data_IF_754305476340
#
_entry.id   IF_754305476340
#
_cell.length_a   1.000
_cell.length_b   1.000
_cell.length_c   1.000
_cell.angle_alpha   90.00
_cell.angle_beta   90.00
_cell.angle_gamma   90.00
#
_symmetry.space_group_name_H-M   'P 1'
#
loop_
_entity.id
_entity.type
_entity.pdbx_description
1 polymer ?
#
# COMPACT_ATOMS: atom_id res chain seq x y z
N UNK A 1 -7.38 0.51 29.56
CA UNK A 1 -7.38 -0.47 28.68
C UNK A 1 -7.94 -1.42 29.66
N UNK A 2 -7.53 -1.50 30.93
CA UNK A 2 -8.07 -2.70 32.12
C UNK A 2 -9.94 -2.20 32.43
N UNK A 3 -10.10 -0.89 32.28
CA UNK A 3 -11.56 -0.97 32.77
C UNK A 3 -12.81 -1.18 31.33
N UNK A 4 -11.91 -1.55 30.69
CA UNK A 4 -12.89 -2.00 29.57
C UNK A 4 -13.42 -3.68 29.60
N UNK A 5 -11.85 -4.31 30.16
CA UNK A 5 -12.44 -5.45 30.44
C UNK A 5 -13.49 -5.94 31.36
N UNK A 6 -13.42 -4.96 32.92
CA UNK A 6 -14.48 -4.98 33.31
C UNK A 6 -15.95 -4.99 33.01
N UNK A 7 -16.01 -3.87 32.53
CA UNK A 7 -17.58 -3.46 31.84
C UNK A 7 -17.95 -4.71 30.72
N UNK A 8 -17.15 -5.38 30.19
CA UNK A 8 -17.34 -6.34 29.41
C UNK A 8 -18.73 -7.36 29.99
N UNK A 9 -18.80 -7.94 30.91
CA UNK A 9 -19.53 -8.88 31.26
C UNK A 9 -20.71 -8.22 31.58
N UNK A 10 -20.51 -7.16 31.95
CA UNK A 10 -21.93 -6.07 32.61
C UNK A 10 -22.31 -5.58 31.24
N UNK A 11 -22.31 -5.04 30.16
CA UNK A 11 -22.23 -5.19 28.69
C UNK A 11 -23.33 -6.30 27.66
N UNK A 12 -22.37 -7.31 28.24
CA UNK A 12 -23.27 -9.04 27.94
C UNK A 12 -24.76 -8.99 28.31
N UNK A 13 -25.02 -8.53 29.79
CA UNK A 13 -25.76 -8.84 30.16
C UNK A 13 -26.95 -7.61 30.16
N UNK A 14 -26.79 -6.70 29.76
CA UNK A 14 -27.93 -5.44 29.35
C UNK A 14 -28.25 -5.91 27.90
N UNK A 15 -27.07 -6.89 27.01
CA UNK A 15 -27.40 -7.19 25.34
C UNK A 15 -28.26 -8.13 25.40
N UNK A 16 -28.40 -9.23 26.22
CA UNK A 16 -29.42 -10.28 26.79
C UNK A 16 -30.63 -9.71 27.55
N UNK A 17 -30.76 -8.56 27.98
CA UNK A 17 -31.60 -7.88 29.31
C UNK A 17 -32.77 -7.22 27.87
N UNK A 18 -31.82 -6.71 26.78
CA UNK A 18 -32.53 -5.62 26.06
C UNK A 18 -32.55 -5.98 24.49
N UNK A 19 -32.60 -7.36 24.38
CA UNK A 19 -32.27 -8.11 22.89
C UNK A 19 -33.31 -7.38 22.11
N UNK A 20 -35.02 -7.07 22.73
CA UNK A 20 -35.66 -6.74 21.45
C UNK A 20 -35.88 -5.24 21.76
N UNK A 21 -35.21 -4.45 22.26
CA UNK A 21 -34.94 -2.81 22.33
C UNK A 21 -33.96 -2.35 21.95
N UNK A 22 -33.29 -2.30 20.77
CA UNK A 22 -31.82 -1.67 20.67
C UNK A 22 -31.27 -0.11 21.17
N UNK A 23 -32.48 0.40 20.95
CA UNK A 23 -32.76 2.34 21.54
C UNK A 23 -32.43 1.93 23.33
N UNK A 24 -33.35 1.19 23.64
CA UNK A 24 -33.14 1.08 25.50
C UNK A 24 -31.62 0.47 25.59
N UNK A 25 -30.93 -0.07 25.14
CA UNK A 25 -29.53 -0.91 25.15
C UNK A 25 -28.82 0.14 24.89
N UNK A 26 -28.72 0.70 23.77
CA UNK A 26 -27.69 1.80 23.58
C UNK A 26 -27.88 2.99 24.43
N UNK A 27 -29.07 3.55 25.23
CA UNK A 27 -29.28 4.67 26.44
C UNK A 27 -28.41 3.80 27.98
N UNK A 28 -28.95 2.50 28.32
CA UNK A 28 -27.96 1.79 29.40
C UNK A 28 -26.74 2.08 29.59
N UNK A 29 -26.37 1.07 27.76
CA UNK A 29 -24.96 1.34 28.17
C UNK A 29 -24.36 2.14 27.96
N UNK A 30 -24.84 3.54 27.36
CA UNK A 30 -24.04 5.15 27.31
C UNK A 30 -24.20 5.08 29.13
N UNK A 31 -25.38 5.28 29.73
CA UNK A 31 -25.23 5.19 31.34
C UNK A 31 -24.32 4.45 32.18
N UNK A 32 -24.24 3.04 32.03
CA UNK A 32 -23.14 2.01 32.47
C UNK A 32 -21.92 2.50 31.97
N UNK A 33 -21.64 3.14 31.00
CA UNK A 33 -19.87 3.66 30.38
C UNK A 33 -19.42 4.80 31.55
N UNK A 34 -20.89 5.83 31.09
CA UNK A 34 -20.67 7.07 32.08
C UNK A 34 -20.21 6.89 33.80
N UNK A 35 -21.31 5.75 34.46
CA UNK A 35 -20.74 5.47 35.97
C UNK A 35 -19.90 5.13 35.98
N UNK A 36 -19.18 4.36 35.40
CA UNK A 36 -17.88 3.73 35.07
C UNK A 36 -16.73 4.45 35.11
N UNK A 37 -17.01 5.58 34.79
CA UNK A 37 -15.87 6.68 33.97
C UNK A 37 -15.54 6.08 32.69
N UNK A 38 -15.92 5.43 32.08
CA UNK A 38 -15.32 5.27 30.36
C UNK A 38 -15.95 6.15 29.91
N UNK A 39 -14.63 7.11 29.27
CA UNK A 39 -15.48 8.29 28.49
C UNK A 39 -15.82 7.58 27.31
N UNK A 40 -16.85 7.75 26.37
CA UNK A 40 -16.78 7.13 24.93
C UNK A 40 -15.87 7.84 24.31
N UNK A 41 -15.01 9.17 24.12
CA UNK A 41 -13.93 9.68 24.09
C UNK A 41 -12.68 8.51 24.00
N UNK A 42 -12.48 8.44 25.17
CA UNK A 42 -11.54 7.36 25.45
C UNK A 42 -11.62 6.00 24.39
N UNK A 43 -12.97 5.29 24.65
CA UNK A 43 -12.82 4.00 23.69
C UNK A 43 -12.67 4.36 21.99
N UNK A 44 -13.16 5.38 21.49
CA UNK A 44 -13.18 5.55 20.38
C UNK A 44 -11.44 6.21 19.66
N UNK A 45 -10.46 7.07 21.12
CA UNK A 45 -9.28 7.80 20.94
C UNK A 45 -8.22 6.43 19.90
N UNK A 46 -8.13 5.33 20.86
CA UNK A 46 -7.07 4.21 19.84
C UNK A 46 -7.58 4.48 18.08
N UNK A 47 -8.83 4.44 17.78
CA UNK A 47 -9.43 3.84 16.65
C UNK A 47 -8.98 5.46 15.74
N UNK A 48 -8.90 6.17 16.27
CA UNK A 48 -8.65 7.95 15.72
C UNK A 48 -7.20 7.53 15.90
N UNK A 49 -6.00 7.55 16.40
CA UNK A 49 -5.21 7.21 16.07
C UNK A 49 -4.31 6.53 14.99
N UNK A 50 -5.10 5.25 14.81
CA UNK A 50 -4.68 4.13 14.23
C UNK A 50 -5.20 4.40 12.89
N UNK A 51 -5.96 5.26 12.64
CA UNK A 51 -6.65 5.86 10.95
C UNK A 51 -5.51 6.32 10.40
N UNK A 52 -5.20 6.98 10.79
CA UNK A 52 -4.07 7.61 10.30
C UNK A 52 -2.77 7.09 9.71
N UNK A 53 -2.57 6.60 11.09
CA UNK A 53 -1.01 5.34 11.31
C UNK A 53 -1.55 4.69 9.78
N UNK A 54 -2.04 3.95 9.99
CA UNK A 54 -2.75 3.16 8.91
C UNK A 54 -2.48 3.38 7.03
N UNK A 55 -3.09 4.95 6.87
CA UNK A 55 -3.26 5.49 6.06
C UNK A 55 -1.54 5.97 5.59
N UNK A 56 -0.97 6.08 6.76
CA UNK A 56 0.31 6.77 6.20
C UNK A 56 1.64 5.19 6.06
N UNK A 57 0.92 3.74 6.60
CA UNK A 57 1.52 2.75 6.47
C UNK A 57 1.45 2.43 5.10
N UNK A 58 -0.30 2.69 4.76
CA UNK A 58 -0.57 2.11 3.19
C UNK A 58 -0.26 3.06 2.18
N UNK A 59 0.60 3.99 2.29
CA UNK A 59 1.13 5.56 1.41
C UNK A 59 2.10 4.77 1.50
N UNK A 60 3.00 4.96 2.76
CA UNK A 60 4.54 4.34 2.29
C UNK A 60 4.70 3.00 1.93
N UNK A 61 3.83 2.36 1.87
CA UNK A 61 3.72 1.10 0.99
C UNK A 61 3.68 1.01 -0.20
N UNK A 62 2.52 1.94 -0.59
CA UNK A 62 2.43 1.98 -2.40
C UNK A 62 3.99 2.64 -2.92
N UNK A 63 4.60 3.69 -2.11
CA UNK A 63 5.60 4.05 -2.76
C UNK A 63 6.55 3.43 -2.69
N UNK A 64 7.00 2.15 -1.73
CA UNK A 64 8.29 1.52 -1.74
C UNK A 64 7.71 0.55 -2.92
N UNK A 65 6.39 0.12 -3.11
CA UNK A 65 6.05 -0.59 -4.36
C UNK A 65 6.35 -0.25 -5.92
N UNK A 66 5.57 1.02 -5.85
CA UNK A 66 6.36 1.95 -7.13
C UNK A 66 7.93 1.83 -6.98
N UNK A 67 8.84 2.55 -6.17
CA UNK A 67 10.48 2.27 -6.46
C UNK A 67 10.97 0.72 -6.56
N UNK A 68 10.20 0.02 -5.98
CA UNK A 68 10.68 -1.59 -6.48
C UNK A 68 10.83 -1.95 -8.13
N UNK A 69 9.45 -1.02 -8.44
CA UNK A 69 8.86 -1.33 -9.65
C UNK A 69 9.93 -0.88 -10.69
N UNK A 70 10.39 -0.02 -10.31
CA UNK A 70 11.37 1.08 -11.21
C UNK A 70 12.50 0.09 -11.17
N UNK A 71 13.43 -0.59 -9.71
CA UNK A 71 14.45 -1.32 -9.63
C UNK A 71 14.44 -2.58 -10.53
N UNK A 72 13.48 -2.87 -11.04
CA UNK A 72 13.38 -4.28 -11.42
C UNK A 72 13.80 -3.89 -12.89
N UNK A 73 13.33 -2.37 -13.28
CA UNK A 73 13.63 -2.16 -14.53
C UNK A 73 14.96 -1.67 -15.02
N UNK A 74 16.00 -1.01 -13.42
CA UNK A 74 17.17 -0.38 -13.53
C UNK A 74 18.23 -1.35 -13.14
N UNK A 75 17.73 -1.91 -12.42
CA UNK A 75 18.86 -3.03 -11.34
C UNK A 75 19.61 -4.06 -12.60
N UNK A 76 20.80 -4.27 -12.05
CA UNK A 76 21.69 -5.31 -13.24
C UNK A 76 21.23 -6.99 -12.66
N UNK A 77 21.11 -7.04 -11.56
CA UNK A 77 20.66 -7.92 -10.68
C UNK A 77 18.75 -8.42 -10.33
N UNK A 78 17.78 -7.52 -11.11
CA UNK A 78 16.61 -7.26 -11.10
C UNK A 78 16.10 -8.55 -10.71
N UNK A 79 16.21 -9.44 -11.66
CA UNK A 79 15.64 -11.04 -11.24
C UNK A 79 16.08 -11.45 -10.34
N UNK A 80 17.17 -11.29 -9.15
CA UNK A 80 17.37 -11.84 -7.90
C UNK A 80 16.71 -11.13 -6.82
N UNK A 81 16.85 -9.69 -6.99
CA UNK A 81 15.77 -8.31 -6.22
C UNK A 81 14.59 -8.70 -6.51
N UNK A 82 13.80 -9.37 -7.51
CA UNK A 82 12.68 -9.95 -7.26
C UNK A 82 11.86 -10.81 -6.53
N UNK A 83 13.20 -12.04 -6.92
CA UNK A 83 12.96 -13.35 -6.20
C UNK A 83 13.52 -12.90 -4.28
N UNK A 84 13.67 -11.84 -4.14
CA UNK A 84 14.21 -11.66 -2.68
C UNK A 84 12.68 -11.03 -1.81
N UNK A 85 11.67 -10.44 -2.58
CA UNK A 85 10.90 -10.29 -2.39
C UNK A 85 9.47 -11.20 -1.74
N UNK A 86 9.70 -12.29 -1.82
CA UNK A 86 9.12 -13.60 -1.15
C UNK A 86 9.28 -13.91 0.23
N UNK A 87 7.87 -14.00 1.00
CA UNK A 87 8.06 -13.43 2.18
C UNK A 87 6.95 -15.09 3.00
N UNK A 88 7.41 -16.12 3.45
CA UNK A 88 6.64 -16.67 3.53
C UNK A 88 5.73 -17.81 2.26
N UNK A 89 4.48 -17.76 2.65
CA UNK A 89 3.77 -17.80 1.62
C UNK A 89 3.62 -16.73 0.78
N UNK A 90 3.75 -15.70 0.76
CA UNK A 90 3.56 -14.50 0.12
C UNK A 90 4.74 -14.21 -1.18
N UNK A 91 3.98 -14.60 -2.30
CA UNK A 91 5.10 -14.57 -3.54
C UNK A 91 5.61 -12.98 -3.92
N UNK A 92 5.23 -11.69 -2.88
CA UNK A 92 5.60 -11.12 -3.83
C UNK A 92 4.83 -9.79 -2.64
N UNK A 93 5.76 -9.23 -1.65
CA UNK A 93 5.13 -8.47 -0.22
C UNK A 93 4.72 -7.14 -0.91
N UNK A 94 5.37 -6.69 -1.96
CA UNK A 94 4.88 -5.33 -2.70
C UNK A 94 3.98 -5.18 -3.76
N UNK A 95 3.32 -6.64 -3.99
CA UNK A 95 1.97 -6.87 -4.44
C UNK A 95 1.15 -7.78 -3.79
N UNK A 96 0.06 -6.67 -4.07
CA UNK A 96 -1.32 -7.70 -3.40
C UNK A 96 -1.50 -8.97 -4.68
N UNK A 97 -1.59 -10.41 -3.81
CA UNK A 97 -1.56 -11.54 -4.38
C UNK A 97 -3.00 -11.78 -4.43
N UNK A 98 -3.60 -11.30 -5.22
CA UNK A 98 -5.80 -11.53 -5.25
C UNK A 98 -5.74 -12.75 -6.00
N UNK A 99 -4.58 -13.32 -6.75
CA UNK A 99 -4.79 -14.96 -7.43
C UNK A 99 -5.75 -13.94 -8.67
N UNK A 100 -6.63 -13.09 -9.21
CA UNK A 100 -7.08 -12.31 -10.47
C UNK A 100 -6.19 -11.13 -10.56
N UNK A 101 -5.01 -10.22 -10.27
CA UNK A 101 -3.93 -9.54 -10.94
C UNK A 101 -2.94 -9.73 -10.99
N UNK A 102 -2.11 -9.28 -12.04
CA UNK A 102 -0.61 -9.66 -12.27
C UNK A 102 0.06 -8.78 -11.07
N UNK A 103 1.12 -9.84 -10.39
CA UNK A 103 2.11 -9.51 -9.43
C UNK A 103 2.86 -8.37 -10.02
N UNK A 104 2.80 -7.48 -11.07
CA UNK A 104 3.15 -6.52 -11.21
C UNK A 104 2.23 -5.50 -12.02
N UNK A 105 2.05 -4.00 -12.00
CA UNK A 105 1.37 -3.89 -12.94
C UNK A 105 1.53 -3.43 -14.50
N UNK A 106 1.18 -3.43 -15.13
CA UNK A 106 0.78 -3.37 -16.66
C UNK A 106 1.51 -1.79 -16.84
N UNK A 107 2.09 -1.65 -17.98
CA UNK A 107 2.98 -0.20 -18.36
C UNK A 107 2.09 1.08 -18.11
N UNK A 108 0.50 0.61 -18.80
CA UNK A 108 -1.21 1.24 -19.06
C UNK A 108 -1.17 2.54 -17.47
N UNK A 109 -1.30 1.19 -16.73
CA UNK A 109 -1.56 1.68 -15.56
C UNK A 109 -0.20 2.19 -14.60
N UNK A 110 0.85 1.57 -14.29
CA UNK A 110 1.79 1.90 -13.75
C UNK A 110 2.09 3.54 -14.25
N UNK A 111 2.49 3.76 -15.83
CA UNK A 111 2.95 4.51 -16.13
C UNK A 111 2.49 6.16 -15.87
N UNK A 112 1.01 5.56 -15.76
CA UNK A 112 -0.23 6.64 -15.73
C UNK A 112 -0.45 7.40 -14.36
N UNK A 113 0.11 6.70 -13.14
CA UNK A 113 0.42 7.03 -11.83
C UNK A 113 0.94 8.03 -11.62
N UNK A 114 0.24 9.18 -11.51
CA UNK A 114 0.71 10.73 -10.74
C UNK A 114 1.90 10.67 -9.96
N UNK A 115 2.10 9.50 -8.90
CA UNK A 115 2.71 9.37 -7.99
C UNK A 115 4.22 9.07 -8.32
N UNK A 116 4.38 8.45 -9.41
CA UNK A 116 5.89 8.36 -10.16
C UNK A 116 6.61 9.69 -10.07
N UNK A 117 5.96 10.48 -10.35
CA UNK A 117 6.94 11.97 -10.67
C UNK A 117 7.40 12.00 -9.78
N UNK A 118 7.10 11.88 -8.15
CA UNK A 118 7.49 12.39 -6.83
C UNK A 118 8.15 11.61 -6.65
N UNK A 119 8.90 10.20 -7.09
CA UNK A 119 9.66 9.49 -6.48
C UNK A 119 10.91 9.60 -6.25
N UNK A 120 11.56 9.53 -5.65
CA UNK A 120 12.99 9.91 -5.25
C UNK A 120 14.00 9.60 -5.76
N UNK A 121 13.85 8.08 -5.61
CA UNK A 121 14.20 6.87 -6.45
C UNK A 121 14.84 6.95 -8.09
N UNK A 122 14.04 7.91 -9.06
CA UNK A 122 13.47 8.38 -10.20
C UNK A 122 15.01 9.59 -10.62
N UNK A 123 15.21 10.51 -9.43
CA UNK A 123 16.19 11.27 -9.16
C UNK A 123 17.35 11.03 -9.05
N UNK A 124 17.61 9.48 -8.60
CA UNK A 124 19.04 9.20 -7.65
C UNK A 124 19.66 9.01 -9.55
N UNK A 125 21.02 9.57 -8.97
CA UNK A 125 22.14 9.28 -10.31
C UNK A 125 22.46 8.38 -10.72
N UNK A 126 22.11 7.96 -12.47
CA UNK A 126 22.33 7.02 -13.53
C UNK A 126 20.66 5.96 -13.54
N UNK A 127 20.18 6.18 -12.10
CA UNK A 127 18.46 5.93 -12.59
C UNK A 127 17.59 6.56 -13.56
N UNK A 128 17.46 7.74 -13.36
CA UNK A 128 17.20 8.33 -14.66
C UNK A 128 17.97 8.78 -15.76
N UNK A 129 18.79 8.45 -15.73
CA UNK A 129 19.35 8.68 -17.12
C UNK A 129 19.33 7.07 -17.75
N UNK A 130 19.02 5.89 -16.98
CA UNK A 130 19.28 4.32 -17.48
C UNK A 130 18.03 4.42 -18.34
N UNK A 131 16.69 5.07 -17.13
CA UNK A 131 15.16 5.20 -17.90
C UNK A 131 14.90 6.31 -19.36
N UNK A 132 15.78 7.09 -19.59
CA UNK A 132 16.11 7.89 -20.76
C UNK A 132 16.14 7.16 -21.98
N UNK A 133 17.55 6.45 -21.44
CA UNK A 133 18.21 5.35 -22.45
C UNK A 133 17.34 4.49 -22.92
N UNK A 134 16.48 3.63 -22.19
CA UNK A 134 15.34 2.54 -22.26
C UNK A 134 14.06 3.41 -23.28
N UNK A 135 13.88 5.10 -23.30
CA UNK A 135 13.03 5.46 -23.58
C UNK A 135 11.60 5.37 -22.86
N UNK A 136 11.94 5.58 -21.23
CA UNK A 136 11.13 5.25 -20.38
C UNK A 136 10.34 6.54 -19.89
N UNK A 137 11.54 7.52 -19.76
CA UNK A 137 11.87 8.89 -18.95
C UNK A 137 11.97 9.96 -20.02
N UNK A 138 11.92 11.17 -19.82
CA UNK A 138 12.27 12.29 -20.02
C UNK A 138 12.99 13.26 -19.15
N UNK A 139 14.43 13.52 -19.94
CA UNK A 139 15.16 15.01 -18.76
C UNK A 139 14.13 16.13 -19.38
N UNK A 140 13.64 16.82 -18.12
CA UNK A 140 13.60 18.34 -17.90
C UNK A 140 14.59 18.95 -17.41
N UNK A 141 15.02 19.73 -17.90
CA UNK A 141 15.67 21.56 -17.16
C UNK A 141 15.21 22.15 -16.35
N UNK A 142 15.63 22.49 -15.16
CA UNK A 142 15.12 23.60 -14.39
C UNK A 142 16.25 24.47 -14.09
N UNK A 143 15.56 26.05 -13.57
CA UNK A 143 16.80 27.12 -13.15
C UNK A 143 17.33 26.03 -11.92
N UNK A 144 17.17 24.84 -11.39
CA UNK A 144 17.87 24.47 -9.94
C UNK A 144 18.56 22.91 -10.41
N UNK A 145 18.58 22.57 -11.68
CA UNK A 145 18.83 21.17 -12.24
C UNK A 145 17.99 20.51 -12.80
N UNK A 146 18.51 19.24 -13.28
CA UNK A 146 17.80 18.14 -13.87
C UNK A 146 16.87 17.28 -13.08
N UNK A 147 15.65 17.23 -13.70
CA UNK A 147 14.75 16.17 -13.43
C UNK A 147 14.31 15.19 -14.47
N UNK A 148 13.71 13.99 -13.98
CA UNK A 148 13.08 12.87 -14.84
C UNK A 148 11.84 13.04 -14.94
N UNK A 149 11.07 12.64 -15.77
CA UNK A 149 9.51 12.01 -15.60
C UNK A 149 9.74 11.08 -16.69
N UNK A 150 8.71 10.05 -16.24
CA UNK A 150 8.24 8.62 -17.33
C UNK A 150 7.27 9.27 -18.08
N UNK A 151 6.93 8.72 -19.22
CA UNK A 151 6.57 8.78 -20.38
C UNK A 151 5.33 7.97 -20.14
N UNK A 152 4.09 8.06 -20.26
CA UNK A 152 2.74 7.30 -20.65
C UNK A 152 2.47 7.14 -22.03
N UNK A 153 3.37 6.86 -22.90
CA UNK A 153 2.85 7.41 -24.37
C UNK A 153 2.99 5.48 -24.80
N UNK A 154 2.08 5.12 -25.93
CA UNK A 154 2.36 3.87 -25.93
C UNK A 154 3.26 3.20 -26.21
N UNK A 155 4.68 3.78 -26.69
CA UNK A 155 5.58 3.43 -27.54
C UNK A 155 6.49 2.90 -25.71
N UNK A 156 6.76 3.86 -24.94
CA UNK A 156 6.87 3.47 -23.42
C UNK A 156 6.27 2.45 -22.69
N UNK A 157 4.86 2.40 -22.76
CA UNK A 157 4.22 0.96 -22.19
C UNK A 157 4.59 0.26 -22.88
N UNK A 158 4.63 -0.21 -24.04
CA UNK A 158 5.00 -1.66 -24.88
C UNK A 158 6.50 -1.50 -24.39
N UNK A 159 7.45 -1.10 -23.99
CA UNK A 159 8.86 -0.79 -23.35
C UNK A 159 8.97 -1.52 -22.60
N UNK A 160 7.90 -0.76 -21.51
CA UNK A 160 8.12 -1.71 -19.52
C UNK A 160 7.19 -2.78 -19.60
N UNK A 161 6.30 -3.12 -20.60
CA UNK A 161 5.42 -4.63 -20.66
C UNK A 161 6.74 -5.26 -20.96
N UNK A 162 7.33 -5.22 -22.46
CA UNK A 162 8.38 -6.08 -22.66
C UNK A 162 9.33 -6.23 -21.61
N UNK A 163 9.95 -5.62 -20.69
CA UNK A 163 11.02 -5.22 -19.77
C UNK A 163 10.13 -6.02 -18.32
N UNK A 164 9.16 -5.84 -18.00
CA UNK A 164 8.76 -6.55 -17.03
C UNK A 164 8.17 -8.18 -17.50
N UNK A 165 7.94 -8.67 -18.45
CA UNK A 165 7.43 -10.01 -19.34
C UNK A 165 7.98 -11.15 -18.33
N UNK A 166 9.81 -10.76 -18.32
CA UNK A 166 10.27 -12.29 -17.95
C UNK A 166 10.13 -12.40 -16.24
N UNK A 167 9.55 -11.46 -15.50
CA UNK A 167 9.05 -11.35 -14.38
C UNK A 167 7.94 -11.74 -13.84
N UNK A 168 6.77 -11.79 -14.64
CA UNK A 168 5.60 -12.47 -15.14
C UNK A 168 5.21 -13.64 -15.09
N UNK A 169 6.56 -14.10 -16.16
CA UNK A 169 6.75 -15.64 -16.65
C UNK A 169 7.32 -16.73 -15.34
N UNK A 170 8.58 -15.98 -14.40
CA UNK A 170 9.02 -16.39 -12.98
C UNK A 170 7.03 -16.61 -12.30
N UNK A 171 6.80 -15.51 -11.68
CA UNK A 171 5.54 -15.92 -11.10
C UNK A 171 4.43 -16.62 -11.80
N UNK A 172 4.23 -16.91 -12.87
CA UNK A 172 3.38 -18.08 -13.50
C UNK A 172 3.96 -19.08 -12.92
N UNK A 173 5.45 -19.50 -12.87
CA UNK A 173 5.65 -20.72 -12.87
C UNK A 173 5.44 -21.06 -11.11
N UNK A 174 4.83 -20.08 -10.11
CA UNK A 174 4.65 -20.32 -8.66
C UNK A 174 3.56 -20.89 -8.54
N UNK A 175 2.06 -20.42 -9.68
CA UNK A 175 0.86 -20.75 -9.54
C UNK A 175 0.68 -22.06 -9.74
N UNK A 176 1.31 -23.19 -10.66
CA UNK A 176 1.24 -24.34 -11.52
C UNK A 176 2.12 -25.20 -10.54
#
# INVERSE_FOLDING_TARGET
FFVFFEVQPEIQRLQKKYANDPRRFQAEQTKLMKEKGVSMWGSCLPMLITMPLFFCFIAAFRYWGYEMNLRLLVDENAMELFKSFKFLWINNIWQPDNGLTPVLANGASFLATPQLSNLLYLQEPGVGEKLVEMGLAVTKVYQGGVSYQLLSNETAIAIYDAAIQPFLDVYKGYNN
#
